data_IF_086004650345
#
_entry.id   IF_086004650345
#
_cell.length_a   1.000
_cell.length_b   1.000
_cell.length_c   1.000
_cell.angle_alpha   90.00
_cell.angle_beta   90.00
_cell.angle_gamma   90.00
#
_symmetry.space_group_name_H-M   'P 1'
#
loop_
_entity.id
_entity.type
_entity.pdbx_description
1 polymer ?
#
# COMPACT_ATOMS: atom_id res chain seq x y z
N UNK A 1 1.45 23.50 -8.30
CA UNK A 1 1.05 22.13 -8.39
C UNK A 1 -0.04 21.79 -9.58
N UNK A 2 0.22 21.49 -10.76
CA UNK A 2 -0.49 20.85 -11.66
C UNK A 2 -1.96 20.16 -11.73
N UNK A 3 -2.74 20.38 -12.05
CA UNK A 3 -3.24 19.31 -11.26
C UNK A 3 -3.05 17.64 -12.08
N UNK A 4 -2.27 17.82 -12.97
CA UNK A 4 -1.34 16.28 -13.19
C UNK A 4 -0.74 15.92 -11.63
N UNK A 5 -0.34 16.65 -11.34
CA UNK A 5 0.64 16.45 -9.96
C UNK A 5 -0.44 15.87 -9.18
N UNK A 6 -1.53 16.39 -9.03
CA UNK A 6 -2.29 16.15 -7.86
C UNK A 6 -2.89 14.69 -8.19
N UNK A 7 -3.36 14.40 -9.41
CA UNK A 7 -4.03 13.38 -9.81
C UNK A 7 -2.80 12.45 -9.89
N UNK A 8 -1.19 12.26 -9.96
CA UNK A 8 0.13 11.76 -9.91
C UNK A 8 0.04 10.88 -8.27
N UNK A 9 -0.43 11.79 -7.48
CA UNK A 9 -0.03 11.29 -6.17
C UNK A 9 -1.67 10.72 -5.34
N UNK A 10 -2.70 10.45 -6.35
CA UNK A 10 -3.64 9.77 -5.85
C UNK A 10 -4.16 9.01 -4.84
N UNK A 11 -2.52 7.69 -4.85
CA UNK A 11 -2.55 6.63 -4.30
C UNK A 11 -2.31 6.99 -3.03
N UNK A 12 -1.31 8.11 -2.72
CA UNK A 12 -0.96 8.69 -1.61
C UNK A 12 -2.49 9.02 -0.81
N UNK A 13 -3.12 10.04 -1.79
CA UNK A 13 -3.77 10.81 -0.85
C UNK A 13 -5.30 9.82 -0.22
N UNK A 14 -5.35 8.51 -0.79
CA UNK A 14 -6.17 7.62 -0.72
C UNK A 14 -5.75 6.90 0.85
N UNK A 15 -4.20 6.78 0.85
CA UNK A 15 -3.42 5.87 1.78
C UNK A 15 -3.73 6.90 2.99
N UNK A 16 -3.58 8.12 2.77
CA UNK A 16 -3.23 8.82 4.76
C UNK A 16 -4.76 8.63 4.68
N UNK A 17 -5.92 9.39 4.82
CA UNK A 17 -7.31 8.98 4.39
C UNK A 17 -7.27 7.93 4.91
N UNK A 18 -7.57 6.68 4.25
CA UNK A 18 -7.52 5.77 5.24
C UNK A 18 -6.86 5.63 6.65
N UNK A 19 -5.68 5.78 6.38
CA UNK A 19 -4.75 5.36 7.48
C UNK A 19 -5.66 6.52 8.97
N UNK A 20 -5.72 7.59 8.17
CA UNK A 20 -6.34 8.38 9.82
C UNK A 20 -8.06 7.99 10.01
N UNK A 21 -8.64 7.38 8.95
CA UNK A 21 -10.12 6.85 9.17
C UNK A 21 -10.11 5.76 10.24
N UNK A 22 -9.10 4.57 9.82
CA UNK A 22 -8.43 3.42 10.81
C UNK A 22 -8.25 4.05 12.40
N UNK A 23 -6.93 4.94 12.42
CA UNK A 23 -6.79 5.15 13.69
C UNK A 23 -8.05 6.14 14.26
N UNK A 24 -8.60 7.07 13.86
CA UNK A 24 -9.96 7.69 14.34
C UNK A 24 -11.06 6.41 15.11
N UNK A 25 -11.15 5.29 14.36
CA UNK A 25 -11.98 4.29 14.56
C UNK A 25 -11.28 3.76 16.12
N UNK A 26 -9.73 4.03 16.29
CA UNK A 26 -9.32 3.12 17.38
C UNK A 26 -9.54 3.74 18.64
N UNK A 27 -9.55 5.18 18.68
CA UNK A 27 -9.55 6.23 19.96
C UNK A 27 -10.53 6.15 19.89
N UNK A 28 -11.87 6.64 19.10
CA UNK A 28 -13.23 7.20 19.41
C UNK A 28 -14.16 6.08 19.72
N UNK A 29 -13.96 4.53 19.60
CA UNK A 29 -14.91 3.82 20.15
C UNK A 29 -14.18 2.89 21.40
N UNK A 30 -15.20 2.51 22.48
CA UNK A 30 -14.88 1.85 23.85
C UNK A 30 -15.59 0.54 23.48
N UNK A 31 -15.67 0.25 22.58
CA UNK A 31 -15.68 -1.36 22.14
C UNK A 31 -14.77 -1.73 21.46
N UNK A 32 -14.06 -3.45 21.91
CA UNK A 32 -12.86 -3.72 21.52
C UNK A 32 -12.98 -4.33 20.06
N UNK A 33 -14.31 -4.78 19.77
CA UNK A 33 -14.26 -5.18 18.23
C UNK A 33 -14.64 -3.86 17.36
N UNK A 34 -15.20 -2.92 17.35
CA UNK A 34 -14.89 -1.98 16.82
C UNK A 34 -13.42 -1.32 16.52
N UNK A 35 -12.81 -1.29 17.66
CA UNK A 35 -11.38 -1.10 17.86
C UNK A 35 -10.55 -2.12 16.86
N UNK A 36 -10.68 -3.25 17.20
CA UNK A 36 -9.96 -4.06 16.15
C UNK A 36 -10.90 -3.92 14.56
N UNK A 37 -11.71 -3.63 14.43
CA UNK A 37 -11.36 -3.11 12.98
C UNK A 37 -11.28 -2.07 12.65
N UNK A 38 -10.90 -1.20 13.15
CA UNK A 38 -10.27 0.11 13.10
C UNK A 38 -8.98 -0.07 13.13
N UNK A 39 -8.26 -0.85 13.76
CA UNK A 39 -6.85 -1.56 13.53
C UNK A 39 -6.52 -2.19 12.27
N UNK A 40 -7.38 -3.37 12.21
CA UNK A 40 -7.62 -3.90 10.57
C UNK A 40 -7.51 -2.65 9.28
N UNK A 41 -8.45 -1.96 9.64
CA UNK A 41 -8.05 -0.93 8.44
C UNK A 41 -6.93 0.02 8.68
N UNK A 42 -6.50 -0.20 9.83
CA UNK A 42 -5.31 0.86 9.73
C UNK A 42 -3.86 0.17 9.10
N UNK A 43 -4.09 -0.94 9.69
CA UNK A 43 -3.05 -2.25 9.01
C UNK A 43 -3.21 -2.15 7.59
N UNK A 44 -4.39 -2.26 7.00
CA UNK A 44 -4.70 -2.16 5.60
C UNK A 44 -3.94 -0.95 4.71
N UNK A 45 -4.14 -0.18 5.68
CA UNK A 45 -3.74 1.12 4.92
C UNK A 45 -2.20 1.45 4.77
N UNK A 46 -1.77 1.13 5.56
CA UNK A 46 0.08 1.20 5.58
C UNK A 46 0.39 0.14 5.09
N UNK A 47 -0.32 -1.07 4.65
CA UNK A 47 0.54 -2.21 3.90
C UNK A 47 0.09 -1.40 2.47
N UNK A 48 -1.02 -0.73 1.95
CA UNK A 48 -1.20 -0.40 0.39
C UNK A 48 0.10 1.17 0.60
N UNK A 49 0.52 1.59 1.07
CA UNK A 49 1.47 2.68 1.43
C UNK A 49 2.94 2.01 1.14
N UNK A 50 3.07 0.52 1.82
CA UNK A 50 4.13 0.06 1.48
C UNK A 50 4.51 0.05 -0.59
N UNK A 51 2.84 -1.02 -1.13
CA UNK A 51 2.73 -1.36 -2.08
C UNK A 51 3.10 -0.10 -3.30
N UNK A 52 2.09 1.09 -2.94
CA UNK A 52 2.71 2.02 -3.16
C UNK A 52 4.26 2.82 -3.89
N UNK A 53 4.98 2.34 -2.57
CA UNK A 53 6.15 2.94 -3.37
C UNK A 53 7.25 1.76 -3.40
N UNK A 54 6.47 0.52 -3.62
CA UNK A 54 7.17 -0.72 -4.09
C UNK A 54 7.01 -0.80 -5.74
N UNK A 55 5.99 -0.45 -6.09
CA UNK A 55 5.75 0.47 -7.94
C UNK A 55 6.57 0.73 -8.35
N UNK A 56 7.05 0.09 -9.74
CA UNK A 56 8.02 1.04 -10.70
C UNK A 56 6.53 0.68 -11.97
N UNK A 57 7.27 2.06 -12.85
CA UNK A 57 6.66 1.96 -13.95
C UNK A 57 7.24 0.92 -14.69
N UNK A 58 6.23 0.46 -15.81
CA UNK A 58 6.46 -1.02 -16.39
C UNK A 58 6.75 -2.30 -15.87
N UNK A 59 7.19 -1.97 -14.20
CA UNK A 59 7.31 -3.31 -13.13
C UNK A 59 6.84 -4.33 -13.38
N UNK A 60 6.74 -5.64 -14.08
CA UNK A 60 6.50 -6.89 -13.45
C UNK A 60 6.75 -7.08 -12.86
N UNK A 61 5.15 -8.15 -11.74
CA UNK A 61 5.39 -9.18 -10.60
C UNK A 61 6.69 -9.57 -11.16
N UNK A 62 7.09 -9.55 -9.31
CA UNK A 62 8.57 -10.36 -9.20
C UNK A 62 8.58 -11.59 -9.06
N UNK A 63 8.16 -12.23 -10.03
CA UNK A 63 8.18 -13.51 -10.21
C UNK A 63 9.16 -14.01 -11.40
N UNK A 64 10.17 -14.24 -10.89
CA UNK A 64 11.34 -14.59 -12.26
C UNK A 64 10.59 -15.88 -13.65
N UNK A 65 10.53 -15.46 -14.88
CA UNK A 65 10.05 -16.43 -16.05
C UNK A 65 11.29 -16.24 -16.31
N UNK A 66 11.12 -17.82 -16.36
CA UNK A 66 12.42 -18.72 -17.14
C UNK A 66 12.13 -18.83 -18.68
N UNK A 67 13.05 -18.36 -19.47
CA UNK A 67 12.94 -17.87 -21.27
C UNK A 67 12.63 -16.84 -21.39
N UNK A 68 12.68 -15.56 -20.50
CA UNK A 68 12.04 -14.45 -21.14
C UNK A 68 12.37 -13.63 -22.17
N UNK A 69 11.86 -13.44 -23.70
CA UNK A 69 12.39 -13.33 -24.48
C UNK A 69 12.94 -11.88 -24.70
N UNK A 70 12.85 -10.78 -23.90
CA UNK A 70 12.65 -9.64 -23.23
C UNK A 70 13.83 -9.21 -21.91
N UNK A 71 14.53 -8.05 -21.47
CA UNK A 71 14.88 -7.89 -20.15
C UNK A 71 13.69 -7.32 -19.59
N UNK A 72 13.05 -8.51 -18.61
CA UNK A 72 11.76 -7.95 -17.50
C UNK A 72 12.12 -7.16 -16.79
N UNK A 73 11.37 -6.00 -16.40
CA UNK A 73 11.63 -4.66 -15.46
C UNK A 73 10.69 -5.60 -14.33
N UNK A 74 11.39 -5.61 -13.08
CA UNK A 74 10.61 -6.11 -12.06
C UNK A 74 10.59 -5.06 -10.95
N UNK A 75 9.39 -5.01 -10.38
CA UNK A 75 9.07 -3.89 -9.38
C UNK A 75 9.96 -4.38 -8.16
N UNK A 76 9.77 -3.86 -6.83
CA UNK A 76 10.73 -3.86 -6.31
C UNK A 76 10.29 -4.92 -5.10
N UNK A 77 11.21 -6.15 -4.87
CA UNK A 77 10.38 -7.14 -4.12
C UNK A 77 10.93 -6.99 -2.38
N UNK A 78 11.39 -5.91 -2.28
CA UNK A 78 11.51 -6.05 -0.55
C UNK A 78 9.94 -5.62 0.19
N UNK A 79 8.90 -4.54 -0.49
CA UNK A 79 8.12 -4.51 0.14
C UNK A 79 7.12 -5.46 0.09
N UNK A 80 7.18 -6.70 -0.74
CA UNK A 80 6.31 -8.04 -0.80
C UNK A 80 6.73 -8.73 0.17
N UNK A 81 8.09 -8.57 0.32
CA UNK A 81 8.52 -10.00 1.49
C UNK A 81 7.92 -8.90 3.26
N UNK A 82 7.97 -7.71 3.27
CA UNK A 82 8.25 -6.77 4.46
C UNK A 82 6.61 -7.14 4.71
N UNK A 83 5.39 -6.96 3.74
CA UNK A 83 4.23 -7.37 4.15
C UNK A 83 3.71 -8.65 4.50
N UNK A 84 4.51 -9.59 3.70
CA UNK A 84 3.87 -11.19 4.38
C UNK A 84 4.43 -11.40 5.82
N UNK A 85 5.20 -10.61 6.44
CA UNK A 85 5.75 -11.07 7.82
C UNK A 85 4.92 -10.65 8.56
N UNK A 86 4.41 -9.35 8.55
CA UNK A 86 3.61 -8.01 9.26
C UNK A 86 2.24 -8.69 9.70
#
# INVERSE_FOLDING_TARGET
>A
MSFADVIGLYSYWVVIFLMMAGFYVVIAHDNMIKKLVGLNLFQTSVFMLYISMGNVLDGTVPIVVENAAEPVLYSNPLPHVLILTA
#
